data_IF_716412515018
#
_entry.id   IF_716412515018
#
_cell.length_a   1.000
_cell.length_b   1.000
_cell.length_c   1.000
_cell.angle_alpha   90.00
_cell.angle_beta   90.00
_cell.angle_gamma   90.00
#
_symmetry.space_group_name_H-M   'P 1'
#
loop_
_entity.id
_entity.type
_entity.pdbx_description
1 polymer ?
#
# COMPACT_ATOMS: atom_id res chain seq x y z
N UNK A 1 -7.09 1.52 -25.18
CA UNK A 1 -6.93 0.16 -25.64
C UNK A 1 -5.79 -0.72 -24.51
N UNK A 2 -4.70 -0.10 -24.22
CA UNK A 2 -3.78 -1.21 -23.43
C UNK A 2 -3.17 -0.72 -22.39
N UNK A 3 -4.09 0.12 -21.39
CA UNK A 3 -4.12 0.70 -20.26
C UNK A 3 -2.96 -0.29 -19.13
N UNK A 4 -3.13 -1.78 -19.25
CA UNK A 4 -2.12 -2.19 -18.38
C UNK A 4 -0.74 -2.84 -18.66
N UNK A 5 0.11 -2.21 -19.96
CA UNK A 5 1.27 -1.61 -20.61
C UNK A 5 1.95 -0.76 -19.88
N UNK A 6 1.40 0.62 -19.03
CA UNK A 6 1.73 1.06 -18.41
C UNK A 6 2.27 0.97 -17.03
N UNK A 7 1.54 0.11 -16.47
CA UNK A 7 2.11 -0.06 -14.59
C UNK A 7 3.11 -1.60 -15.30
N UNK A 8 2.93 -1.93 -15.85
CA UNK A 8 4.14 -3.11 -16.30
C UNK A 8 5.56 -3.05 -17.04
N UNK A 9 4.83 -1.84 -17.87
CA UNK A 9 6.63 -1.44 -17.85
C UNK A 9 6.87 -0.87 -17.15
N UNK A 10 6.25 0.28 -16.28
CA UNK A 10 6.92 0.78 -15.04
C UNK A 10 7.52 -0.37 -14.36
N UNK A 11 7.18 -1.30 -13.99
CA UNK A 11 7.53 -2.18 -12.79
C UNK A 11 8.52 -2.97 -13.56
N UNK A 12 8.89 -2.99 -14.72
CA UNK A 12 10.36 -3.58 -15.33
C UNK A 12 11.19 -2.45 -15.12
N UNK A 13 10.85 -1.58 -15.63
CA UNK A 13 11.86 -0.25 -15.33
C UNK A 13 12.42 -0.31 -14.36
N UNK A 14 11.82 -0.67 -13.25
CA UNK A 14 12.10 -0.12 -11.92
C UNK A 14 13.04 -1.58 -11.19
N UNK A 15 12.61 -3.01 -11.63
CA UNK A 15 13.61 -4.31 -11.39
C UNK A 15 14.60 -4.22 -12.26
N UNK A 16 14.41 -3.45 -13.42
CA UNK A 16 16.12 -3.41 -14.20
C UNK A 16 17.41 -1.89 -13.64
N UNK A 17 16.15 -1.43 -12.79
CA UNK A 17 17.18 -0.56 -12.05
C UNK A 17 17.26 0.89 -12.88
N UNK A 18 16.46 0.88 -14.03
CA UNK A 18 16.80 2.15 -14.94
C UNK A 18 16.37 3.41 -13.96
N UNK A 19 15.19 3.64 -13.43
CA UNK A 19 14.38 4.79 -12.51
C UNK A 19 15.63 5.05 -11.63
N UNK A 20 16.73 3.89 -11.05
CA UNK A 20 17.23 4.58 -9.82
C UNK A 20 17.94 5.34 -10.45
N UNK A 21 19.15 4.90 -11.63
CA UNK A 21 20.19 5.27 -12.13
C UNK A 21 19.86 6.57 -12.73
N UNK A 22 18.98 6.75 -13.53
CA UNK A 22 18.36 7.63 -13.61
C UNK A 22 17.84 8.85 -13.01
N UNK A 23 17.52 8.96 -11.24
CA UNK A 23 17.21 9.81 -10.77
C UNK A 23 18.09 10.17 -9.37
N UNK A 24 20.02 9.56 -9.76
CA UNK A 24 20.88 9.52 -9.38
C UNK A 24 21.88 10.08 -9.83
N UNK A 25 21.34 9.99 -11.30
CA UNK A 25 22.28 10.76 -12.34
C UNK A 25 22.14 12.30 -12.34
N UNK A 26 23.59 12.63 -12.17
CA UNK A 26 23.73 14.53 -12.23
C UNK A 26 23.68 15.37 -13.39
N UNK A 27 23.48 14.43 -15.22
CA UNK A 27 23.07 14.76 -15.99
C UNK A 27 22.31 13.55 -17.04
N UNK A 28 22.01 14.31 -17.66
CA UNK A 28 21.36 12.89 -18.75
C UNK A 28 21.69 11.95 -19.03
N UNK A 29 20.80 10.90 -19.77
CA UNK A 29 21.08 9.17 -19.72
C UNK A 29 21.03 8.75 -20.93
N UNK A 30 21.98 8.59 -21.47
CA UNK A 30 21.62 7.71 -23.25
C UNK A 30 21.48 6.35 -22.38
N UNK A 31 20.90 5.25 -23.41
CA UNK A 31 19.96 4.47 -23.56
C UNK A 31 21.10 2.89 -23.74
N UNK A 32 22.34 3.55 -23.81
CA UNK A 32 23.16 2.58 -24.40
C UNK A 32 23.74 2.50 -22.75
N UNK A 33 24.48 3.56 -22.23
CA UNK A 33 25.14 3.20 -21.15
C UNK A 33 24.03 2.82 -20.02
N UNK A 34 23.20 2.63 -19.90
CA UNK A 34 21.57 2.59 -18.96
C UNK A 34 21.50 1.03 -19.43
N UNK A 35 22.15 0.57 -20.12
CA UNK A 35 21.95 -0.83 -20.75
C UNK A 35 23.22 -1.69 -20.27
N UNK A 36 24.14 -0.60 -19.76
CA UNK A 36 25.66 -1.51 -19.41
C UNK A 36 25.25 -2.44 -18.19
N UNK A 37 24.32 -1.85 -16.99
CA UNK A 37 23.66 -2.16 -15.77
C UNK A 37 23.18 -3.35 -16.15
N UNK A 38 22.26 -3.46 -17.35
CA UNK A 38 21.83 -4.89 -17.17
C UNK A 38 22.82 -6.27 -17.70
N UNK A 39 22.17 -7.39 -17.02
CA UNK A 39 23.16 -8.77 -17.73
C UNK A 39 22.17 -9.10 -18.99
N UNK A 40 22.93 -8.72 -20.14
CA UNK A 40 22.22 -9.34 -21.19
C UNK A 40 23.22 -9.81 -22.29
N UNK A 41 22.70 -10.31 -22.84
CA UNK A 41 23.02 -11.43 -23.69
C UNK A 41 23.65 -10.49 -25.29
N UNK A 42 22.96 -10.02 -25.53
CA UNK A 42 23.23 -8.87 -26.62
C UNK A 42 22.95 -7.75 -26.13
N UNK A 43 24.25 -6.77 -25.67
CA UNK A 43 24.03 -5.76 -25.61
C UNK A 43 23.32 -4.67 -26.43
N UNK A 44 23.55 -4.34 -27.86
CA UNK A 44 22.68 -3.81 -28.41
C UNK A 44 21.05 -3.58 -28.70
N UNK A 45 20.84 -5.18 -28.69
CA UNK A 45 19.47 -5.31 -28.10
C UNK A 45 18.74 -4.86 -27.43
N UNK A 46 19.44 -4.99 -25.97
CA UNK A 46 19.18 -3.92 -24.69
C UNK A 46 19.25 -2.57 -25.00
N UNK A 47 20.38 -1.81 -25.15
CA UNK A 47 20.32 -0.78 -25.46
C UNK A 47 18.95 -0.22 -26.34
N UNK A 48 18.39 -0.66 -27.12
CA UNK A 48 17.31 -0.17 -28.02
C UNK A 48 16.27 -0.69 -27.67
N UNK A 49 16.56 -1.88 -26.80
CA UNK A 49 15.00 -2.85 -25.89
C UNK A 49 14.75 -1.21 -24.55
N UNK A 50 16.29 -0.51 -24.22
CA UNK A 50 15.95 0.53 -23.25
C UNK A 50 15.25 1.65 -23.37
N UNK A 51 15.96 2.00 -24.73
CA UNK A 51 15.25 3.30 -24.99
C UNK A 51 13.89 3.17 -25.70
N UNK A 52 13.60 2.02 -26.17
CA UNK A 52 12.19 2.00 -26.77
C UNK A 52 11.21 2.28 -24.98
N UNK A 53 11.71 1.18 -23.94
CA UNK A 53 10.70 1.64 -22.74
C UNK A 53 10.32 3.26 -22.16
N UNK A 54 11.83 4.17 -21.92
CA UNK A 54 12.25 5.25 -21.65
C UNK A 54 11.29 6.04 -22.91
N UNK A 55 11.27 5.64 -24.07
CA UNK A 55 10.62 6.56 -25.03
C UNK A 55 8.66 5.95 -24.78
N UNK A 56 8.44 5.26 -24.35
CA UNK A 56 7.03 4.96 -24.30
C UNK A 56 6.56 4.94 -22.89
N UNK A 57 7.47 5.25 -21.48
CA UNK A 57 7.07 5.73 -20.11
C UNK A 57 7.92 7.42 -20.55
N UNK A 58 7.82 8.04 -21.65
CA UNK A 58 7.83 9.41 -21.71
C UNK A 58 6.73 10.08 -22.48
N UNK A 59 6.21 9.54 -23.24
CA UNK A 59 4.62 9.26 -23.62
C UNK A 59 3.67 9.48 -22.58
N UNK A 60 4.12 8.84 -21.30
CA UNK A 60 3.37 8.95 -19.70
C UNK A 60 3.93 10.26 -18.93
N UNK A 61 4.70 10.95 -19.69
CA UNK A 61 4.84 12.02 -18.60
C UNK A 61 5.85 11.53 -17.27
N UNK A 62 6.81 10.61 -17.70
CA UNK A 62 7.33 10.21 -16.57
C UNK A 62 8.97 10.01 -16.72
N UNK A 63 9.10 10.05 -18.03
CA UNK A 63 10.36 10.88 -18.76
C UNK A 63 10.65 12.39 -19.79
N UNK A 64 11.28 12.94 -19.55
CA UNK A 64 11.76 13.91 -20.65
C UNK A 64 12.99 13.62 -21.27
N UNK A 65 13.01 13.32 -22.75
CA UNK A 65 13.89 13.44 -24.06
C UNK A 65 14.23 14.38 -24.15
N UNK A 66 15.52 14.20 -24.70
CA UNK A 66 16.10 15.50 -25.69
C UNK A 66 17.34 14.76 -26.18
N UNK A 67 17.86 15.97 -27.32
CA UNK A 67 18.88 15.35 -28.31
C UNK A 67 20.16 15.13 -27.00
N UNK A 68 20.66 14.15 -27.09
CA UNK A 68 21.78 13.62 -25.96
C UNK A 68 21.19 12.89 -24.78
N UNK A 69 20.31 12.56 -24.45
CA UNK A 69 19.79 11.84 -23.54
C UNK A 69 18.40 11.95 -22.61
N UNK A 70 18.04 11.02 -21.87
CA UNK A 70 16.84 11.23 -20.70
C UNK A 70 16.87 11.86 -19.66
N UNK A 71 15.82 12.06 -19.07
CA UNK A 71 15.72 12.43 -17.54
C UNK A 71 14.93 12.29 -17.05
N UNK A 72 14.82 12.10 -15.73
CA UNK A 72 13.20 11.83 -15.25
C UNK A 72 12.35 12.67 -15.10
N UNK A 73 11.30 12.76 -14.88
CA UNK A 73 10.26 12.87 -14.36
C UNK A 73 10.25 13.75 -12.88
N UNK A 74 9.90 14.84 -12.21
CA UNK A 74 10.61 14.99 -10.44
C UNK A 74 9.16 13.91 -9.88
N UNK A 75 8.31 12.92 -10.03
CA UNK A 75 7.56 12.55 -10.08
C UNK A 75 8.76 11.01 -9.20
N UNK A 76 9.22 10.51 -10.52
CA UNK A 76 10.20 9.15 -10.48
C UNK A 76 11.06 9.24 -9.34
N UNK A 77 11.25 10.31 -8.44
CA UNK A 77 11.92 9.97 -6.87
C UNK A 77 11.00 9.68 -5.98
N UNK A 78 10.00 9.09 -6.71
CA UNK A 78 8.83 8.62 -5.18
C UNK A 78 8.75 7.24 -5.98
N UNK A 79 9.80 6.72 -6.63
CA UNK A 79 9.35 5.47 -7.47
C UNK A 79 11.13 4.56 -7.01
N UNK A 80 11.83 5.48 -6.89
CA UNK A 80 13.07 5.18 -6.67
C UNK A 80 13.69 5.27 -5.25
N UNK A 81 15.04 4.43 -4.69
CA UNK A 81 15.24 4.21 -3.19
C UNK A 81 15.46 5.67 -3.25
N UNK A 82 14.83 6.10 -1.75
CA UNK A 82 14.54 7.44 -1.03
C UNK A 82 15.15 7.32 0.21
N UNK A 83 16.41 7.23 0.61
CA UNK A 83 17.30 7.25 1.57
C UNK A 83 16.30 7.12 2.88
N UNK A 84 15.48 6.22 3.13
CA UNK A 84 14.38 6.41 3.87
C UNK A 84 13.33 7.53 4.21
N UNK A 85 12.90 7.88 3.02
CA UNK A 85 11.60 8.74 3.01
C UNK A 85 10.09 8.22 2.81
N UNK A 86 10.63 7.05 2.32
CA UNK A 86 9.46 5.68 1.39
C UNK A 86 9.33 5.84 0.37
N UNK A 87 9.59 4.78 -0.33
CA UNK A 87 9.05 4.56 -1.84
C UNK A 87 7.77 3.37 -2.07
N UNK A 88 7.22 4.16 -3.20
CA UNK A 88 5.93 3.41 -3.96
C UNK A 88 6.73 2.34 -5.31
N UNK A 89 8.32 2.32 -5.60
CA UNK A 89 8.77 1.73 -6.23
C UNK A 89 8.14 0.28 -5.69
N UNK A 90 8.23 0.13 -4.72
CA UNK A 90 8.37 -1.51 -3.52
C UNK A 90 6.60 -2.09 -4.02
N UNK A 91 5.98 -0.88 -4.17
CA UNK A 91 4.66 -1.08 -3.85
C UNK A 91 4.02 -1.40 -5.51
N UNK A 92 4.33 -0.52 -6.21
CA UNK A 92 4.15 -0.76 -8.15
C UNK A 92 4.94 -2.33 -8.18
N UNK A 93 6.03 -2.79 -7.74
CA UNK A 93 6.38 -3.92 -8.38
C UNK A 93 5.60 -4.96 -7.69
N UNK A 94 4.88 -4.99 -6.14
CA UNK A 94 3.82 -5.56 -6.15
C UNK A 94 2.63 -5.95 -6.73
N UNK A 95 2.19 -4.65 -6.92
CA UNK A 95 0.76 -4.69 -7.59
C UNK A 95 1.05 -5.14 -9.09
N UNK A 96 2.53 -4.91 -9.70
CA UNK A 96 2.58 -5.69 -11.10
C UNK A 96 2.66 -7.17 -10.92
N UNK A 97 3.04 -8.00 -10.05
CA UNK A 97 3.12 -9.22 -9.49
C UNK A 97 2.41 -10.66 -9.97
N UNK A 98 2.65 -11.60 -11.06
CA UNK A 98 1.63 -12.20 -11.28
C UNK A 98 0.70 -12.62 -10.82
N UNK A 99 0.96 -13.02 -9.09
CA UNK A 99 0.71 -13.66 -8.40
C UNK A 99 -1.02 -12.35 -7.79
N UNK A 100 -0.38 -11.21 -8.32
CA UNK A 100 -1.83 -9.94 -7.89
C UNK A 100 -2.17 -9.52 -8.68
N UNK A 101 -1.96 -9.80 -10.41
CA UNK A 101 -2.79 -9.11 -11.75
C UNK A 101 -3.68 -10.91 -11.95
N UNK A 102 -3.23 -11.94 -11.94
CA UNK A 102 -4.34 -12.66 -12.14
C UNK A 102 -5.24 -12.66 -11.83
N UNK A 103 -5.62 -12.87 -10.26
CA UNK A 103 -6.66 -12.90 -9.84
C UNK A 103 -7.85 -11.55 -10.76
N UNK A 104 -7.18 -10.47 -11.13
CA UNK A 104 -8.32 -9.41 -11.88
C UNK A 104 -9.37 -10.03 -12.59
N UNK A 105 -8.78 -10.70 -13.20
CA UNK A 105 -9.62 -11.86 -14.26
C UNK A 105 -10.66 -12.49 -13.62
N UNK A 106 -11.07 -12.70 -12.47
CA UNK A 106 -12.75 -13.45 -11.97
C UNK A 106 -13.19 -12.12 -11.45
N UNK A 107 -13.04 -11.19 -11.70
CA UNK A 107 -13.66 -10.64 -10.87
C UNK A 107 -15.39 -10.63 -11.53
N UNK A 108 -15.63 -10.73 -12.17
CA UNK A 108 -17.24 -11.10 -13.11
C UNK A 108 -17.68 -12.17 -11.83
N UNK A 109 -17.04 -13.44 -12.21
CA UNK A 109 -16.77 -14.59 -11.52
C UNK A 109 -17.47 -14.05 -10.12
N UNK A 110 -16.67 -13.56 -9.04
CA UNK A 110 -16.68 -12.93 -8.18
C UNK A 110 -17.83 -12.13 -7.87
N UNK A 111 -18.72 -11.35 -8.57
CA UNK A 111 -19.70 -10.71 -8.30
C UNK A 111 -21.10 -11.49 -8.69
N UNK A 112 -21.01 -12.51 -9.64
CA UNK A 112 -21.75 -13.76 -9.79
C UNK A 112 -22.29 -14.45 -8.96
N UNK A 113 -21.29 -15.46 -8.13
CA UNK A 113 -21.23 -16.17 -7.60
C UNK A 113 -21.62 -16.43 -6.12
N UNK A 114 -21.45 -15.39 -5.31
CA UNK A 114 -21.40 -14.84 -3.72
C UNK A 114 -20.21 -15.61 -2.97
N UNK A 115 -19.50 -16.27 -3.88
CA UNK A 115 -18.58 -17.45 -2.82
C UNK A 115 -17.01 -16.92 -2.62
N UNK A 116 -16.05 -17.39 -2.86
CA UNK A 116 -14.74 -16.49 -2.52
C UNK A 116 -14.25 -15.29 -3.49
N UNK A 117 -13.38 -14.62 -3.09
CA UNK A 117 -12.74 -13.79 -3.90
C UNK A 117 -12.13 -13.96 -5.16
N UNK A 118 -11.54 -13.06 -6.14
CA UNK A 118 -10.77 -13.32 -7.50
C UNK A 118 -9.94 -13.80 -6.83
N UNK A 119 -9.04 -13.06 -6.01
CA UNK A 119 -7.65 -14.04 -5.27
C UNK A 119 -7.98 -15.49 -4.98
N UNK A 120 -8.74 -15.95 -4.17
CA UNK A 120 -9.00 -17.11 -3.68
C UNK A 120 -9.51 -17.77 -4.43
N UNK A 121 -9.92 -17.40 -5.78
CA UNK A 121 -10.29 -18.10 -7.05
C UNK A 121 -9.17 -18.76 -7.72
N UNK A 122 -8.43 -17.67 -7.81
CA UNK A 122 -7.36 -17.94 -8.56
C UNK A 122 -6.03 -18.83 -7.81
N UNK A 123 -5.80 -18.85 -6.84
CA UNK A 123 -5.09 -19.43 -6.01
C UNK A 123 -5.30 -20.25 -5.03
N UNK A 124 -6.75 -20.24 -4.76
CA UNK A 124 -7.32 -21.49 -3.99
C UNK A 124 -7.15 -21.39 -2.31
N UNK A 125 -6.81 -20.46 -2.15
CA UNK A 125 -6.33 -20.30 -0.41
C UNK A 125 -6.80 -18.74 -0.53
N UNK A 126 -6.96 -18.11 0.67
CA UNK A 126 -7.07 -16.43 1.10
C UNK A 126 -5.88 -15.77 0.60
N UNK A 127 -5.55 -14.97 0.70
CA UNK A 127 -4.55 -14.12 0.72
C UNK A 127 -3.40 -14.15 1.36
N UNK A 128 -3.61 -13.91 2.71
CA UNK A 128 -2.29 -14.16 3.92
C UNK A 128 -2.11 -15.32 3.69
N UNK A 129 -2.71 -16.46 3.26
CA UNK A 129 -2.47 -17.79 3.54
C UNK A 129 -1.67 -18.14 2.49
N UNK A 130 -1.47 -17.64 1.42
CA UNK A 130 -0.81 -17.19 0.14
C UNK A 130 0.56 -16.91 0.89
N UNK A 131 0.71 -15.76 0.79
CA UNK A 131 1.57 -14.82 1.52
C UNK A 131 2.32 -16.00 2.47
N UNK A 132 1.86 -16.40 3.21
CA UNK A 132 2.75 -17.20 4.29
C UNK A 132 3.63 -18.54 3.67
N UNK A 133 2.98 -18.76 2.32
CA UNK A 133 3.91 -20.13 1.74
C UNK A 133 4.57 -19.34 0.33
N UNK A 134 4.47 -17.91 0.67
CA UNK A 134 5.52 -17.38 -0.67
C UNK A 134 6.44 -16.46 0.19
N UNK A 135 7.41 -16.75 0.78
CA UNK A 135 8.62 -16.16 1.51
C UNK A 135 8.59 -14.39 0.83
N UNK A 136 9.04 -14.64 -0.79
CA UNK A 136 9.40 -14.14 -1.73
C UNK A 136 8.28 -12.75 -1.65
N UNK A 137 7.27 -13.17 -1.58
CA UNK A 137 5.71 -12.22 -1.96
C UNK A 137 5.45 -11.40 -1.01
N UNK A 138 5.78 -12.55 0.37
CA UNK A 138 5.66 -12.55 1.43
C UNK A 138 6.42 -10.48 1.80
N UNK A 139 7.82 -11.26 1.52
CA UNK A 139 8.85 -10.08 2.05
C UNK A 139 8.59 -8.47 1.02
N UNK A 140 7.94 -9.14 -0.30
CA UNK A 140 7.71 -7.77 -1.33
C UNK A 140 6.71 -7.04 -0.42
N UNK A 141 5.53 -7.03 -0.04
CA UNK A 141 4.44 -7.35 0.36
C UNK A 141 4.92 -6.14 1.60
N UNK A 142 5.75 -6.68 2.56
CA UNK A 142 5.97 -6.15 3.78
C UNK A 142 7.05 -4.87 3.57
N UNK A 143 7.60 -5.34 2.81
CA UNK A 143 8.57 -3.64 2.32
C UNK A 143 7.50 -2.69 1.85
N UNK A 144 6.66 -3.27 0.77
CA UNK A 144 5.73 -2.55 0.14
C UNK A 144 4.40 -1.60 1.24
N UNK A 145 4.61 -2.18 1.58
CA UNK A 145 3.31 -1.74 2.86
C UNK A 145 4.34 -0.94 4.15
N UNK A 146 5.35 -1.13 4.51
CA UNK A 146 6.36 -0.33 5.09
C UNK A 146 6.77 0.92 4.50
N UNK A 147 7.22 0.73 3.38
CA UNK A 147 7.52 2.20 2.78
C UNK A 147 6.65 2.89 2.42
N UNK A 148 5.10 2.64 1.86
CA UNK A 148 3.86 3.27 1.78
C UNK A 148 3.75 3.98 3.33
N UNK A 149 3.50 3.01 4.26
CA UNK A 149 3.24 3.55 5.49
C UNK A 149 4.45 5.01 6.05
N UNK A 150 5.40 4.96 5.48
CA UNK A 150 6.24 5.56 5.91
C UNK A 150 5.72 7.06 5.14
N UNK A 151 5.75 7.18 3.55
CA UNK A 151 5.03 8.18 2.86
C UNK A 151 4.22 8.82 3.29
N UNK A 152 2.85 7.87 4.03
CA UNK A 152 1.79 8.36 4.41
C UNK A 152 1.72 8.84 5.86
N UNK A 153 2.23 8.25 6.87
CA UNK A 153 2.72 9.17 8.02
C UNK A 153 3.95 10.10 8.03
N UNK A 154 4.92 10.41 7.55
CA UNK A 154 5.85 11.75 7.01
C UNK A 154 5.33 12.66 6.12
N UNK A 155 4.05 12.69 4.93
CA UNK A 155 3.74 13.19 4.21
C UNK A 155 5.04 13.31 3.21
N UNK A 156 5.78 11.97 3.00
CA UNK A 156 7.14 12.01 1.82
C UNK A 156 8.05 12.91 2.50
N UNK A 157 8.60 13.38 3.60
CA UNK A 157 9.41 14.48 4.20
C UNK A 157 10.20 12.97 4.96
N UNK A 158 11.50 13.21 5.11
CA UNK A 158 12.74 12.87 6.10
C UNK A 158 11.77 12.59 7.33
N UNK A 159 11.98 11.26 8.02
CA UNK A 159 11.87 10.85 9.43
C UNK A 159 12.64 11.90 10.13
N UNK A 160 12.25 12.65 11.42
CA UNK A 160 13.00 13.61 11.95
C UNK A 160 13.73 12.71 13.35
N UNK A 161 14.96 13.20 12.97
CA UNK A 161 15.98 12.53 13.94
C UNK A 161 16.00 13.33 15.40
N UNK A 162 14.94 13.44 15.99
CA UNK A 162 15.28 13.67 17.47
C UNK A 162 13.96 13.52 18.43
N UNK A 163 14.12 13.00 19.37
CA UNK A 163 13.56 12.93 20.51
C UNK A 163 13.25 11.26 20.71
N UNK A 164 13.94 10.62 21.18
CA UNK A 164 13.52 9.56 22.11
C UNK A 164 13.97 10.18 23.30
N UNK A 165 12.63 10.83 23.83
CA UNK A 165 12.53 10.67 25.31
C UNK A 165 11.05 10.35 26.25
N UNK A 166 11.09 9.04 26.76
CA UNK A 166 10.46 8.94 27.66
C UNK A 166 9.26 9.36 28.21
N UNK A 167 8.65 8.96 26.80
CA UNK A 167 6.92 8.54 26.98
C UNK A 167 6.22 7.11 26.42
N UNK A 168 6.90 6.42 26.95
CA UNK A 168 6.41 4.66 26.20
C UNK A 168 5.94 3.81 27.44
N UNK A 169 4.85 4.41 27.99
CA UNK A 169 3.96 3.75 28.52
C UNK A 169 3.15 3.34 28.14
N UNK A 170 2.91 2.12 27.03
CA UNK A 170 2.21 1.12 26.65
C UNK A 170 1.43 1.91 25.31
N UNK A 171 2.30 1.65 24.35
CA UNK A 171 1.68 1.81 23.17
C UNK A 171 1.52 0.07 22.31
N UNK A 172 0.92 -0.19 21.89
CA UNK A 172 0.51 -2.11 21.44
C UNK A 172 0.46 -1.95 19.76
N UNK A 173 1.33 -2.02 18.92
CA UNK A 173 0.94 -2.30 17.77
C UNK A 173 -0.39 -3.71 17.75
N UNK A 174 -1.06 -3.32 16.91
CA UNK A 174 -2.32 -4.80 17.11
C UNK A 174 -1.38 -5.56 15.96
N UNK A 175 -0.45 -5.00 15.12
CA UNK A 175 -0.27 -6.07 13.44
C UNK A 175 1.06 -6.66 13.85
N UNK A 176 1.80 -7.66 13.17
CA UNK A 176 2.73 -8.75 12.82
C UNK A 176 3.77 -7.07 11.90
N UNK A 177 3.30 -6.28 11.05
CA UNK A 177 3.68 -5.78 9.98
C UNK A 177 4.35 -4.57 10.83
N UNK A 178 5.74 -4.44 9.92
CA UNK A 178 7.19 -3.64 9.94
C UNK A 178 7.15 -2.79 11.12
N UNK A 179 7.83 -3.28 12.22
CA UNK A 179 8.00 -2.07 13.62
C UNK A 179 8.08 -0.18 13.55
N UNK A 180 8.86 -0.22 11.90
CA UNK A 180 9.31 0.89 11.59
C UNK A 180 7.90 2.30 11.40
N UNK A 181 7.11 1.64 11.06
CA UNK A 181 6.04 3.07 11.00
C UNK A 181 4.97 3.11 11.70
N UNK A 182 5.06 2.25 13.14
CA UNK A 182 4.56 2.39 14.43
C UNK A 182 5.69 3.15 15.21
N UNK A 183 6.79 3.02 15.18
CA UNK A 183 7.37 3.90 15.70
C UNK A 183 7.86 6.14 15.03
N UNK A 184 7.34 5.69 14.32
CA UNK A 184 7.00 6.94 13.41
C UNK A 184 5.79 7.85 13.76
N UNK A 185 5.11 6.89 13.94
CA UNK A 185 3.57 7.57 14.36
C UNK A 185 3.92 7.70 15.93
N UNK A 186 4.67 7.00 16.60
CA UNK A 186 4.64 7.55 18.46
C UNK A 186 4.89 8.79 18.45
N UNK A 187 5.91 9.26 17.63
CA UNK A 187 6.72 10.60 17.63
C UNK A 187 5.39 12.16 17.38
N UNK A 188 4.53 11.43 16.91
CA UNK A 188 3.66 12.88 16.53
C UNK A 188 2.17 12.32 17.42
N UNK A 189 2.08 11.26 17.91
CA UNK A 189 0.94 10.82 18.83
C UNK A 189 1.52 11.14 19.95
N UNK A 190 -0.04 12.30 21.11
CA UNK A 190 0.41 11.83 22.30
C UNK A 190 0.55 10.24 23.36
N UNK A 191 1.17 10.42 24.40
CA UNK A 191 1.44 8.74 25.07
C UNK A 191 0.37 7.89 25.45
N UNK A 192 -0.67 7.97 25.27
CA UNK A 192 -1.98 7.16 25.28
C UNK A 192 -3.09 6.77 24.25
N UNK A 193 -2.02 6.48 23.50
CA UNK A 193 -3.15 5.85 21.85
C UNK A 193 -2.42 4.98 21.10
N UNK A 194 -3.51 4.14 20.84
CA UNK A 194 -3.54 3.19 19.98
C UNK A 194 -3.46 3.63 18.20
N UNK A 195 -2.85 2.98 17.51
CA UNK A 195 -2.97 3.37 15.87
C UNK A 195 -3.43 2.16 15.05
N UNK A 196 -4.23 1.84 14.22
CA UNK A 196 -5.03 1.12 13.35
C UNK A 196 -4.99 1.65 12.16
N UNK A 197 -4.23 0.58 11.76
CA UNK A 197 -3.48 0.86 9.79
C UNK A 197 -4.77 -0.43 8.96
N UNK A 198 -5.53 -0.36 8.68
CA UNK A 198 -6.65 -1.50 8.68
C UNK A 198 -6.54 -2.75 7.91
N UNK A 199 -5.53 -3.37 8.29
CA UNK A 199 -5.27 -4.75 7.98
C UNK A 199 -4.53 -5.50 8.80
N UNK A 200 -5.54 -6.24 9.95
CA UNK A 200 -5.42 -6.32 11.39
C UNK A 200 -5.60 -8.07 11.69
N UNK A 201 -4.50 -8.10 11.80
CA UNK A 201 -4.23 -9.33 13.22
C UNK A 201 -5.86 -10.13 13.94
N UNK A 202 -5.62 -11.17 14.35
CA UNK A 202 -6.51 -11.51 15.01
C UNK A 202 -5.67 -12.70 15.79
N UNK A 203 -5.68 -12.98 17.37
CA UNK A 203 -4.62 -13.39 17.46
C UNK A 203 -5.06 -15.26 17.13
N UNK A 204 -4.17 -16.57 17.25
CA UNK A 204 -4.01 -17.44 16.67
C UNK A 204 -4.44 -17.84 14.75
N UNK A 205 -3.97 -16.82 14.10
CA UNK A 205 -2.97 -16.70 13.03
C UNK A 205 -3.99 -16.18 11.76
N UNK A 206 -5.27 -15.41 12.06
CA UNK A 206 -5.69 -14.90 11.09
C UNK A 206 -6.00 -13.30 11.02
N UNK A 207 -5.86 -12.90 9.40
CA UNK A 207 -6.23 -11.51 9.34
C UNK A 207 -7.21 -11.01 8.93
N UNK A 208 -7.98 -10.06 9.90
CA UNK A 208 -9.27 -9.74 9.62
C UNK A 208 -9.44 -8.48 8.55
N UNK A 209 -10.13 -9.14 7.29
CA UNK A 209 -10.38 -7.41 6.80
C UNK A 209 -12.05 -7.41 6.67
N UNK A 210 -11.85 -6.58 6.22
CA UNK A 210 -13.38 -5.54 6.69
C UNK A 210 -14.35 -6.04 5.88
N UNK A 211 -15.04 -6.84 5.67
CA UNK A 211 -15.88 -6.83 4.48
C UNK A 211 -17.45 -6.55 4.88
N UNK A 212 -17.61 -6.69 6.34
CA UNK A 212 -19.00 -5.98 7.04
C UNK A 212 -18.88 -4.85 8.19
N UNK A 213 -19.60 -4.40 8.45
CA UNK A 213 -19.89 -3.38 9.32
C UNK A 213 -19.90 -4.15 10.79
N UNK A 214 -20.66 -5.34 11.29
CA UNK A 214 -20.47 -5.83 11.75
C UNK A 214 -19.22 -6.56 12.39
N UNK A 215 -18.69 -6.96 11.62
CA UNK A 215 -17.11 -7.44 11.81
C UNK A 215 -16.25 -6.56 12.12
N UNK A 216 -16.28 -5.69 11.32
CA UNK A 216 -15.85 -4.09 11.99
C UNK A 216 -15.73 -3.96 12.92
N UNK A 217 -16.82 -3.65 13.52
CA UNK A 217 -17.25 -2.75 14.71
C UNK A 217 -17.11 -4.14 15.90
N UNK A 218 -16.68 -5.07 15.81
CA UNK A 218 -15.79 -6.58 16.53
C UNK A 218 -14.78 -6.36 16.59
N UNK A 219 -14.00 -5.91 15.63
CA UNK A 219 -12.61 -5.98 15.73
C UNK A 219 -12.25 -4.71 16.36
N UNK A 220 -12.74 -3.58 16.43
CA UNK A 220 -12.41 -2.12 16.77
C UNK A 220 -12.77 -2.56 18.53
N UNK A 221 -13.89 -2.94 18.90
CA UNK A 221 -14.31 -3.36 19.87
C UNK A 221 -13.50 -4.21 20.74
N UNK A 222 -12.80 -5.11 20.19
CA UNK A 222 -11.42 -6.19 21.15
C UNK A 222 -10.73 -5.13 21.33
N UNK A 223 -9.96 -4.17 20.08
CA UNK A 223 -9.02 -2.90 20.52
C UNK A 223 -9.44 -2.11 21.72
N UNK A 224 -10.94 -1.71 21.42
CA UNK A 224 -10.87 -0.73 22.48
C UNK A 224 -10.88 -1.71 24.02
N UNK A 225 -11.31 -2.61 24.13
CA UNK A 225 -11.57 -3.37 25.20
C UNK A 225 -9.51 -3.59 26.03
N UNK A 226 -9.32 -3.59 24.81
CA UNK A 226 -7.34 -3.99 25.04
C UNK A 226 -7.02 -2.46 25.50
N UNK A 227 -7.44 -1.39 25.21
CA UNK A 227 -7.40 0.10 26.39
C UNK A 227 -7.58 0.28 27.72
N UNK A 228 -6.12 1.09 28.40
CA UNK A 228 -6.82 1.56 30.17
C UNK A 228 -8.11 2.21 29.81
N UNK A 229 -8.47 2.79 30.94
CA UNK A 229 -9.64 3.77 30.95
C UNK A 229 -9.19 4.95 30.26
N UNK A 230 -9.99 5.55 29.72
CA UNK A 230 -9.57 6.67 28.96
C UNK A 230 -8.74 6.27 27.95
N UNK A 231 -8.31 5.66 27.47
CA UNK A 231 -7.87 5.41 26.03
C UNK A 231 -8.89 5.05 24.65
N UNK A 232 -7.61 5.90 23.67
CA UNK A 232 -8.43 5.80 22.08
C UNK A 232 -8.10 4.60 21.37
N UNK A 233 -8.84 4.81 20.53
CA UNK A 233 -8.80 3.86 18.98
C UNK A 233 -8.35 4.86 18.53
N UNK A 234 -7.46 5.12 17.03
CA UNK A 234 -7.30 6.28 16.24
C UNK A 234 -6.85 4.82 15.12
N UNK A 235 -8.21 5.28 14.50
CA UNK A 235 -8.10 4.82 12.56
C UNK A 235 -7.63 5.36 11.53
N UNK A 236 -6.37 5.12 11.01
CA UNK A 236 -5.65 6.28 10.18
C UNK A 236 -5.85 4.97 8.84
N UNK A 237 -6.61 5.95 7.73
CA UNK A 237 -7.46 5.17 6.43
C UNK A 237 -7.66 6.41 5.62
N UNK A 238 -7.45 6.00 4.57
CA UNK A 238 -7.98 6.84 3.06
C UNK A 238 -9.46 6.44 3.59
N UNK A 239 -9.79 7.89 2.98
CA UNK A 239 -11.65 8.15 2.86
C UNK A 239 -11.91 7.84 1.23
N UNK A 240 -12.70 7.03 1.31
CA UNK A 240 -13.88 6.92 -0.04
C UNK A 240 -14.09 8.19 -0.13
N UNK A 241 -14.21 8.72 -1.23
CA UNK A 241 -15.64 10.06 -1.45
C UNK A 241 -16.90 9.55 -1.76
N UNK A 242 -17.59 10.40 -1.10
CA UNK A 242 -19.00 10.06 -1.62
C UNK A 242 -19.83 9.76 -2.42
N UNK A 243 -18.71 10.45 -3.60
CA UNK A 243 -19.21 10.60 -5.15
C UNK A 243 -18.09 10.46 -5.89
N UNK A 244 -17.73 9.76 -7.32
CA UNK A 244 -16.80 9.74 -8.42
C UNK A 244 -16.57 11.16 -8.76
N UNK A 245 -15.01 11.63 -8.40
CA UNK A 245 -15.06 12.71 -9.35
C UNK A 245 -13.43 12.13 -10.33
N UNK A 246 -13.47 12.09 -11.42
CA UNK A 246 -12.73 11.79 -12.60
C UNK A 246 -11.66 12.81 -12.76
N UNK A 247 -11.41 13.87 -12.46
CA UNK A 247 -10.65 15.23 -12.27
C UNK A 247 -9.61 15.36 -11.00
N UNK A 248 -10.27 14.25 -9.89
CA UNK A 248 -9.41 14.04 -8.84
C UNK A 248 -9.02 13.00 -8.72
N UNK A 249 -7.38 13.35 -8.81
CA UNK A 249 -6.27 12.39 -8.34
C UNK A 249 -6.59 11.64 -7.09
N UNK A 250 -6.83 12.11 -5.87
CA UNK A 250 -7.19 11.26 -4.34
C UNK A 250 -8.43 10.60 -4.87
N UNK A 251 -9.68 11.00 -5.60
CA UNK A 251 -10.90 10.00 -5.53
C UNK A 251 -10.06 8.80 -6.63
N UNK A 252 -9.54 8.78 -7.28
CA UNK A 252 -9.63 8.29 -8.56
C UNK A 252 -8.25 6.75 -7.82
N UNK A 253 -7.62 7.40 -7.31
CA UNK A 253 -6.79 6.37 -5.94
C UNK A 253 -7.25 5.95 -4.60
N UNK A 254 -8.49 6.45 -4.46
CA UNK A 254 -9.30 5.88 -3.25
C UNK A 254 -10.20 4.92 -4.22
N UNK A 255 -10.60 4.95 -5.09
CA UNK A 255 -11.57 3.56 -6.14
C UNK A 255 -10.53 2.81 -6.54
N UNK A 256 -9.29 3.49 -6.92
CA UNK A 256 -8.16 2.12 -7.32
C UNK A 256 -8.14 1.09 -6.32
N UNK A 257 -7.89 1.94 -4.57
CA UNK A 257 -7.83 0.79 -3.36
C UNK A 257 -8.84 0.45 -3.15
N UNK A 258 -10.27 0.40 -3.27
CA UNK A 258 -10.97 -0.10 -3.23
C UNK A 258 -11.03 -1.41 -4.22
N UNK A 259 -11.53 -1.16 -4.85
CA UNK A 259 -10.97 -2.14 -6.20
C UNK A 259 -9.97 -3.57 -5.84
N UNK A 260 -8.44 -2.68 -5.21
CA UNK A 260 -7.81 -3.83 -5.47
C UNK A 260 -8.01 -4.58 -3.96
N UNK A 261 -8.85 -4.00 -2.32
CA UNK A 261 -9.50 -4.51 -1.72
C UNK A 261 -10.64 -5.62 -2.16
N UNK A 262 -11.44 -5.15 -3.09
CA UNK A 262 -12.76 -6.14 -3.61
C UNK A 262 -12.18 -7.39 -4.31
N UNK A 263 -10.66 -7.01 -5.09
CA UNK A 263 -9.90 -8.37 -5.46
C UNK A 263 -9.14 -9.49 -4.63
N UNK A 264 -8.70 -8.75 -4.07
CA UNK A 264 -8.09 -9.65 -3.01
C UNK A 264 -8.82 -10.15 -1.69
N UNK A 265 -9.78 -9.38 -1.28
CA UNK A 265 -10.60 -9.71 0.41
C UNK A 265 -12.06 -10.02 0.06
N UNK A 266 -12.72 -9.46 -1.01
CA UNK A 266 -14.36 -8.43 -1.38
C UNK A 266 -14.73 -7.67 0.05
N UNK A 267 -13.62 -6.85 0.17
CA UNK A 267 -13.99 -5.93 1.19
C UNK A 267 -14.01 -4.23 0.27
N UNK A 268 -14.66 -3.53 1.26
CA UNK A 268 -14.45 -2.12 0.73
C UNK A 268 -13.88 -0.89 1.25
N UNK A 269 -13.17 -0.16 1.13
CA UNK A 269 -13.16 1.36 1.41
C UNK A 269 -14.27 1.81 1.99
N UNK A 270 -14.05 2.87 2.80
CA UNK A 270 -15.32 3.80 3.43
C UNK A 270 -15.45 4.75 3.49
N UNK A 271 -16.85 5.66 3.19
CA UNK A 271 -16.68 6.67 3.62
C UNK A 271 -16.50 7.45 4.58
N UNK A 272 -16.53 8.84 5.17
CA UNK A 272 -16.50 9.46 6.69
C UNK A 272 -17.73 9.06 6.79
N UNK A 273 -19.03 9.00 6.31
CA UNK A 273 -20.19 8.16 6.62
C UNK A 273 -20.17 7.17 7.58
N UNK A 274 -19.67 6.12 6.33
CA UNK A 274 -19.63 4.57 7.03
C UNK A 274 -18.66 4.17 8.40
N UNK A 275 -17.70 5.41 8.59
CA UNK A 275 -16.93 5.29 9.67
C UNK A 275 -17.70 6.16 10.86
N UNK A 276 -17.96 7.13 10.75
CA UNK A 276 -19.12 7.68 11.28
C UNK A 276 -20.24 7.06 12.37
N UNK A 277 -20.76 5.69 11.15
CA UNK A 277 -22.08 4.74 11.55
C UNK A 277 -21.10 3.66 12.19
N UNK A 278 -20.07 3.48 11.69
CA UNK A 278 -19.19 2.41 12.64
C UNK A 278 -18.92 2.43 14.15
N UNK A 279 -18.39 4.16 14.35
CA UNK A 279 -18.24 4.69 15.70
C UNK A 279 -19.27 4.64 16.51
N UNK A 280 -21.04 4.67 16.29
CA UNK A 280 -21.58 4.75 16.81
C UNK A 280 -21.93 3.24 16.94
N UNK A 281 -21.83 2.57 15.81
CA UNK A 281 -22.40 0.58 16.46
C UNK A 281 -21.61 0.70 17.65
N UNK A 282 -19.90 1.18 17.55
CA UNK A 282 -19.11 0.38 18.54
C UNK A 282 -19.73 1.00 19.49
N UNK A 283 -19.62 2.26 20.16
CA UNK A 283 -20.34 3.14 20.87
C UNK A 283 -21.68 2.14 22.03
N UNK A 284 -22.81 1.83 21.10
CA UNK A 284 -23.64 0.84 21.62
C UNK A 284 -23.23 -0.51 22.20
N UNK A 285 -21.95 -1.27 21.36
CA UNK A 285 -21.64 -2.29 21.56
C UNK A 285 -21.11 -2.45 22.74
N UNK A 286 -20.51 -1.38 23.21
CA UNK A 286 -19.85 -1.07 24.84
C UNK A 286 -20.56 -0.78 26.05
N UNK A 287 -21.68 -0.08 25.25
CA UNK A 287 -22.50 0.60 26.39
C UNK A 287 -23.75 -0.57 26.77
N UNK A 288 -24.09 -1.43 25.96
CA UNK A 288 -24.69 -2.67 26.10
C UNK A 288 -24.11 -3.88 27.11
N UNK A 289 -22.90 -3.60 27.24
CA UNK A 289 -22.26 -4.58 28.26
C UNK A 289 -21.60 -3.85 29.50
N UNK A 290 -22.27 -2.74 30.06
CA UNK A 290 -21.52 -1.89 31.72
C UNK A 290 -22.89 -2.62 32.01
N UNK A 291 -23.07 -3.23 33.21
CA UNK A 291 -23.72 -3.54 34.00
C UNK A 291 -24.62 -2.52 34.84
N UNK A 292 -25.40 -2.21 34.50
CA UNK A 292 -26.95 -1.33 35.18
C UNK A 292 -26.56 -2.12 36.83
N UNK A 293 -26.27 -1.10 36.90
CA UNK A 293 -26.07 -0.47 38.53
C UNK A 293 -27.41 0.11 39.01
N UNK A 294 -28.29 -0.66 39.21
CA UNK A 294 -29.76 -0.22 39.88
C UNK A 294 -29.19 0.26 41.37
#
# INVERSE_FOLDING_TARGET
MFAFNVPLVLREAIQLGLLDTLCTADAPQIAGELAEQIKAADKAEAAASVDSILGYLACFNMMTRFWGGTTPAPLCRWLTKNDSKGSLGTFAVFLGEPDHILPWHHIAETVVSGGPSSFERTHGVPFYDHLGKNQRLSTLFDKAMAEHSVILSTGGKAPRKQLATKAARKFVPTTGGVKKSTELLIHKLPAMMSVVEAAWWCGDGGVVVWRRERVAAASLKNCYQALPKGGKVIVVEGLLPETPDANSLAARDAFTLDMCMFDLFKARQRTKKDYTKLARELASLVQSEQPTYS
#
